data_IF_081973097921
#
_entry.id   IF_081973097921
#
_cell.length_a   1.000
_cell.length_b   1.000
_cell.length_c   1.000
_cell.angle_alpha   90.00
_cell.angle_beta   90.00
_cell.angle_gamma   90.00
#
_symmetry.space_group_name_H-M   'P 1'
#
loop_
_entity.id
_entity.type
_entity.pdbx_description
1 polymer ?
#
# COMPACT_ATOMS: atom_id res chain seq x y z
N UNK A 1 12.94 13.98 -8.23
CA UNK A 1 12.66 12.99 -7.69
C UNK A 1 11.68 12.84 -6.23
N UNK A 2 11.08 11.88 -6.42
CA UNK A 2 10.31 11.40 -5.24
C UNK A 2 10.62 10.03 -4.15
N UNK A 3 9.91 10.11 -2.98
CA UNK A 3 10.22 8.69 -2.13
C UNK A 3 8.68 8.19 -1.96
N UNK A 4 8.27 7.50 -2.12
CA UNK A 4 7.55 6.65 -1.67
C UNK A 4 7.33 5.93 -0.85
N UNK A 5 6.67 6.10 0.95
CA UNK A 5 6.34 5.22 1.44
C UNK A 5 4.88 5.12 2.00
N UNK A 6 4.35 3.37 2.13
CA UNK A 6 2.77 2.96 2.25
C UNK A 6 1.65 3.95 1.27
N UNK A 7 1.92 4.04 0.16
CA UNK A 7 1.11 4.85 -0.57
C UNK A 7 0.52 3.57 -1.64
N UNK A 8 -0.39 4.35 -2.62
CA UNK A 8 -1.30 3.58 -3.50
C UNK A 8 -1.21 4.25 -4.72
N UNK A 9 -0.78 3.28 -5.99
CA UNK A 9 -1.08 4.11 -7.20
C UNK A 9 -2.67 3.99 -8.22
N UNK A 10 -3.49 2.85 -7.31
CA UNK A 10 -4.51 3.23 -7.84
C UNK A 10 -5.61 3.30 -6.67
N UNK A 11 -5.91 4.19 -6.85
CA UNK A 11 -7.03 4.64 -5.53
C UNK A 11 -7.96 3.84 -5.07
N UNK A 12 -9.02 2.58 -6.02
CA UNK A 12 -9.80 1.69 -6.54
C UNK A 12 -8.83 0.86 -5.98
N UNK A 13 -8.47 0.21 -6.22
CA UNK A 13 -8.10 -1.43 -6.53
C UNK A 13 -6.69 -1.83 -5.23
N UNK A 14 -6.37 -0.33 -5.08
CA UNK A 14 -5.19 -0.42 -4.15
C UNK A 14 -5.00 0.17 -2.74
N UNK A 15 -6.46 0.77 -2.62
CA UNK A 15 -6.37 1.50 -1.62
C UNK A 15 -7.28 0.94 -0.54
N UNK A 16 -8.12 1.52 0.57
CA UNK A 16 -8.33 1.05 1.64
C UNK A 16 -10.54 0.43 1.22
N UNK A 17 -10.47 1.05 -0.31
CA UNK A 17 -11.67 1.36 -0.14
C UNK A 17 -12.33 -0.10 -0.92
N UNK A 18 -11.53 -0.90 -1.92
CA UNK A 18 -11.98 -2.01 -2.47
C UNK A 18 -10.94 -2.46 -2.83
N UNK A 19 -10.28 -4.13 -2.44
CA UNK A 19 -10.14 -5.12 -3.04
C UNK A 19 -10.99 -6.49 -3.60
N UNK A 20 -10.31 -6.81 -4.53
CA UNK A 20 -10.90 -7.64 -5.54
C UNK A 20 -12.27 -7.34 -5.67
N UNK A 21 -12.67 -5.96 -5.89
CA UNK A 21 -14.14 -5.94 -6.31
C UNK A 21 -15.23 -5.41 -4.55
N UNK A 22 -14.81 -6.18 -3.65
CA UNK A 22 -15.23 -5.75 -2.60
C UNK A 22 -15.01 -4.99 -2.07
N UNK A 23 -16.37 -4.29 -1.14
CA UNK A 23 -16.32 -3.27 -0.42
C UNK A 23 -15.44 -3.35 1.03
N UNK A 24 -13.90 -2.86 1.40
CA UNK A 24 -13.58 -3.15 2.56
C UNK A 24 -14.60 -1.71 3.49
N UNK A 25 -14.41 -2.84 4.94
CA UNK A 25 -15.07 -2.22 6.31
C UNK A 25 -13.80 -0.49 6.71
N UNK A 26 -12.58 -0.52 5.83
CA UNK A 26 -11.68 0.70 6.35
C UNK A 26 -12.07 1.40 5.87
N UNK A 27 -13.08 1.93 4.52
CA UNK A 27 -13.95 3.20 4.40
C UNK A 27 -14.62 3.69 5.11
N UNK A 28 -15.23 2.92 5.96
CA UNK A 28 -15.70 3.72 7.17
C UNK A 28 -14.60 3.96 8.55
N UNK A 29 -14.14 3.20 8.83
CA UNK A 29 -12.60 3.11 9.70
C UNK A 29 -12.03 4.84 9.37
N UNK A 30 -12.06 4.61 8.10
CA UNK A 30 -10.93 5.78 7.90
C UNK A 30 -11.49 6.90 7.88
N UNK A 31 -12.35 6.95 6.98
CA UNK A 31 -13.38 7.91 6.83
C UNK A 31 -13.64 9.08 8.50
N UNK A 32 -14.18 7.90 9.66
CA UNK A 32 -14.02 7.90 10.73
C UNK A 32 -12.79 9.48 11.14
N UNK A 33 -12.01 8.59 10.75
CA UNK A 33 -10.43 8.72 11.49
C UNK A 33 -10.48 10.27 10.68
N UNK A 34 -10.43 10.46 9.03
CA UNK A 34 -10.14 11.63 8.66
C UNK A 34 -11.13 12.79 9.52
N UNK A 35 -12.38 12.04 9.69
CA UNK A 35 -13.42 13.53 10.26
C UNK A 35 -12.95 13.73 11.65
N UNK A 36 -12.22 13.25 12.35
CA UNK A 36 -11.69 13.12 13.86
C UNK A 36 -10.96 14.53 13.59
N UNK A 37 -9.78 14.22 12.35
CA UNK A 37 -8.57 15.12 12.70
C UNK A 37 -9.17 15.96 11.68
N UNK A 38 -10.32 15.99 11.06
CA UNK A 38 -10.27 17.42 10.50
C UNK A 38 -11.39 17.94 11.16
N UNK A 39 -12.00 17.47 12.12
CA UNK A 39 -13.03 18.50 13.41
C UNK A 39 -12.00 19.32 14.40
N UNK A 40 -10.51 18.84 14.37
CA UNK A 40 -9.49 19.29 15.03
C UNK A 40 -9.72 21.64 14.95
N UNK A 41 -10.38 22.04 16.15
CA UNK A 41 -9.93 23.27 16.41
C UNK A 41 -8.72 23.69 15.27
N UNK A 42 -8.29 25.27 14.84
CA UNK A 42 -7.05 25.85 13.83
C UNK A 42 -6.60 26.43 15.61
N UNK A 43 -5.20 25.85 15.34
CA UNK A 43 -4.61 26.41 16.99
C UNK A 43 -4.30 27.87 16.75
N UNK A 44 -4.98 28.26 18.47
CA UNK A 44 -5.15 30.00 18.19
C UNK A 44 -3.76 30.85 18.43
N UNK A 45 -2.80 29.68 18.75
CA UNK A 45 -1.22 30.75 18.49
C UNK A 45 -0.91 30.77 17.14
N UNK A 46 -1.64 29.89 16.09
CA UNK A 46 -0.81 30.27 14.92
C UNK A 46 -1.49 31.12 14.33
N UNK A 47 -3.00 31.00 14.76
CA UNK A 47 -3.89 32.33 14.13
C UNK A 47 -4.67 33.04 15.12
N UNK A 48 -4.50 33.64 15.67
CA UNK A 48 -5.37 33.85 17.11
C UNK A 48 -6.88 35.07 16.54
N UNK A 49 -6.33 35.37 15.07
CA UNK A 49 -7.76 36.20 15.59
C UNK A 49 -8.57 35.55 14.49
N UNK A 50 -8.39 34.83 14.18
CA UNK A 50 -9.26 34.23 12.86
C UNK A 50 -9.45 32.87 13.10
N UNK A 51 -9.14 31.75 14.22
CA UNK A 51 -9.16 30.26 14.60
C UNK A 51 -10.25 30.22 14.27
N UNK A 52 -11.20 30.75 15.28
CA UNK A 52 -12.86 30.14 15.56
C UNK A 52 -13.48 30.27 14.43
N UNK A 53 -13.61 31.33 13.55
CA UNK A 53 -14.33 31.50 12.62
C UNK A 53 -14.22 30.73 11.15
N UNK A 54 -12.53 30.18 11.16
CA UNK A 54 -11.98 29.51 10.13
C UNK A 54 -11.76 27.98 10.54
N UNK A 55 -12.19 27.48 12.08
CA UNK A 55 -12.60 26.66 12.23
C UNK A 55 -14.44 25.86 12.19
N UNK A 56 -15.35 27.14 11.99
CA UNK A 56 -16.35 26.74 11.81
C UNK A 56 -16.71 26.67 10.57
N UNK A 57 -16.17 27.57 10.33
CA UNK A 57 -16.14 27.43 7.89
C UNK A 57 -15.89 26.14 7.78
N UNK A 58 -14.44 25.40 8.13
CA UNK A 58 -14.14 24.68 7.79
C UNK A 58 -15.25 22.86 8.11
N UNK A 59 -15.73 23.05 9.79
CA UNK A 59 -16.77 22.26 10.20
C UNK A 59 -18.44 22.32 9.15
N UNK A 60 -18.16 23.21 8.28
CA UNK A 60 -19.36 23.66 7.30
C UNK A 60 -19.68 23.23 6.23
N UNK A 61 -18.15 23.67 5.45
CA UNK A 61 -17.57 22.92 4.30
C UNK A 61 -17.32 21.33 4.40
N UNK A 62 -16.94 21.12 5.48
CA UNK A 62 -16.10 19.79 5.11
C UNK A 62 -17.08 18.46 4.94
N UNK A 63 -16.64 18.13 3.78
CA UNK A 63 -17.75 16.39 2.75
C UNK A 63 -17.67 15.50 3.83
N UNK A 64 -18.58 14.55 3.70
CA UNK A 64 -18.81 13.45 4.25
C UNK A 64 -18.12 12.37 3.40
N UNK A 65 -16.67 12.10 3.48
CA UNK A 65 -15.92 11.29 2.66
C UNK A 65 -16.64 9.59 2.52
N UNK A 66 -16.76 9.12 3.31
CA UNK A 66 -17.50 7.98 3.52
C UNK A 66 -18.44 7.93 2.40
N UNK A 67 -19.72 8.91 2.47
CA UNK A 67 -20.55 9.35 1.85
C UNK A 67 -20.13 9.12 0.28
N UNK A 68 -19.25 10.04 -0.47
CA UNK A 68 -18.07 10.40 -1.68
C UNK A 68 -18.12 8.95 -2.25
N UNK A 69 -17.04 8.10 -1.05
CA UNK A 69 -16.64 7.16 -1.61
C UNK A 69 -17.61 5.79 -2.12
N UNK A 70 -18.86 5.66 -0.74
CA UNK A 70 -19.68 4.99 -1.41
C UNK A 70 -20.72 5.48 -2.60
N UNK A 71 -20.71 6.75 -2.54
CA UNK A 71 -21.26 6.70 -3.81
C UNK A 71 -20.42 6.44 -5.03
N UNK A 72 -19.31 5.90 -5.33
CA UNK A 72 -18.29 5.19 -6.37
C UNK A 72 -18.07 3.97 -6.34
N UNK A 73 -19.25 2.91 -6.65
CA UNK A 73 -18.60 1.52 -6.39
C UNK A 73 -17.96 0.66 -7.30
N UNK A 74 -17.93 1.47 -8.31
CA UNK A 74 -17.19 0.62 -9.74
C UNK A 74 -15.95 1.80 -9.60
N UNK A 75 -14.92 1.67 -10.52
CA UNK A 75 -13.71 2.33 -11.19
C UNK A 75 -13.94 3.13 -12.39
N UNK A 76 -14.87 4.53 -11.19
CA UNK A 76 -14.84 5.02 -12.55
C UNK A 76 -14.36 6.51 -12.40
N UNK A 77 -14.45 8.03 -13.21
CA UNK A 77 -13.69 8.39 -13.13
C UNK A 77 -13.21 9.59 -12.14
N UNK A 78 -13.94 8.94 -10.87
CA UNK A 78 -13.47 9.54 -9.12
C UNK A 78 -12.56 9.37 -9.16
N UNK A 79 -12.64 7.69 -8.82
CA UNK A 79 -11.18 6.84 -8.70
C UNK A 79 -9.97 7.14 -9.61
N UNK A 80 -9.90 7.34 -11.05
CA UNK A 80 -9.10 7.65 -11.97
C UNK A 80 -8.12 8.68 -11.58
N UNK A 81 -9.11 9.80 -11.15
CA UNK A 81 -8.74 10.96 -10.80
C UNK A 81 -7.42 10.82 -9.97
N UNK A 82 -7.86 10.28 -8.83
CA UNK A 82 -6.20 10.20 -7.78
C UNK A 82 -5.60 8.99 -8.13
N UNK A 83 -5.33 8.42 -9.12
CA UNK A 83 -4.97 6.97 -9.23
C UNK A 83 -3.52 7.32 -10.43
N UNK A 84 -2.56 6.85 -10.25
CA UNK A 84 -1.15 7.25 -11.14
C UNK A 84 -1.13 6.25 -11.94
N UNK A 85 -2.02 4.91 -11.87
CA UNK A 85 -2.03 3.99 -12.50
C UNK A 85 -2.15 3.98 -13.82
N UNK A 86 -3.14 5.24 -13.97
CA UNK A 86 -4.10 5.64 -15.47
C UNK A 86 -3.16 5.77 -16.46
N UNK A 87 -1.44 6.55 -16.06
CA UNK A 87 -0.99 7.11 -17.01
C UNK A 87 0.17 7.09 -16.03
N UNK A 88 1.04 6.20 -16.16
CA UNK A 88 2.55 6.07 -15.71
C UNK A 88 3.39 6.99 -16.25
N UNK A 89 3.30 7.51 -17.56
CA UNK A 89 3.97 8.21 -18.34
C UNK A 89 3.96 9.63 -18.23
N UNK A 90 2.95 10.09 -17.17
CA UNK A 90 2.61 11.56 -16.60
C UNK A 90 3.85 11.71 -15.18
N UNK A 91 4.65 10.83 -14.93
CA UNK A 91 5.77 10.54 -13.66
C UNK A 91 7.01 10.80 -14.33
N UNK A 92 7.89 11.96 -14.54
CA UNK A 92 9.11 12.17 -15.19
C UNK A 92 9.85 12.48 -14.37
N UNK A 93 9.66 12.40 -13.38
CA UNK A 93 10.83 11.84 -12.12
C UNK A 93 11.74 11.04 -11.86
N UNK A 94 12.55 10.57 -10.52
CA UNK A 94 13.49 9.62 -10.11
C UNK A 94 12.09 9.51 -9.06
N UNK A 95 11.74 7.83 -9.13
CA UNK A 95 11.02 7.22 -7.96
C UNK A 95 11.87 6.41 -6.98
N UNK A 96 11.80 6.29 -6.00
CA UNK A 96 11.92 5.26 -5.07
C UNK A 96 10.30 4.63 -3.82
N UNK A 97 10.33 3.82 -4.44
CA UNK A 97 8.86 3.32 -3.72
C UNK A 97 9.07 2.07 -2.74
N UNK A 98 8.54 2.62 -1.52
CA UNK A 98 8.76 1.62 -0.04
C UNK A 98 7.82 1.14 0.33
N UNK A 99 7.49 -0.27 0.62
CA UNK A 99 6.22 -0.93 1.23
C UNK A 99 6.80 -2.11 2.38
N UNK A 100 5.81 -2.54 3.10
CA UNK A 100 6.09 -3.95 3.44
C UNK A 100 5.07 -4.69 3.23
N UNK A 101 5.20 -6.35 3.77
CA UNK A 101 4.12 -6.87 3.16
C UNK A 101 3.41 -7.35 4.20
N UNK A 102 2.89 -6.40 5.23
CA UNK A 102 2.07 -6.90 6.07
C UNK A 102 1.73 -5.35 6.03
N UNK A 103 1.65 -4.84 4.81
CA UNK A 103 0.88 -3.83 4.45
C UNK A 103 -0.13 -3.52 3.74
N UNK A 104 -1.33 -3.19 3.59
CA UNK A 104 -2.34 -3.25 2.61
C UNK A 104 -1.94 -2.94 1.22
N UNK A 105 -0.77 -1.88 1.39
CA UNK A 105 -0.60 -1.34 -0.06
C UNK A 105 0.66 -1.41 -0.66
N UNK A 106 1.50 -3.16 -0.12
CA UNK A 106 2.29 -3.40 -0.72
C UNK A 106 2.29 -3.97 -2.29
N UNK A 107 0.95 -4.28 -2.96
CA UNK A 107 0.87 -4.74 -4.62
C UNK A 107 1.11 -3.05 -5.29
N UNK A 108 1.24 -1.63 -4.93
CA UNK A 108 1.57 -0.50 -5.09
C UNK A 108 2.50 -0.56 -5.62
N UNK A 109 3.57 -1.06 -5.12
CA UNK A 109 4.79 -1.26 -5.29
C UNK A 109 5.52 -2.04 -6.94
N UNK A 110 5.21 -3.07 -7.08
CA UNK A 110 5.72 -4.18 -8.38
C UNK A 110 4.86 -3.28 -8.77
N UNK A 111 3.91 -3.07 -9.42
CA UNK A 111 2.98 -2.25 -10.24
C UNK A 111 3.76 -0.89 -10.66
N UNK A 112 3.52 0.10 -9.47
CA UNK A 112 4.49 1.43 -10.08
C UNK A 112 5.71 0.89 -10.79
N UNK A 113 6.76 0.26 -10.34
CA UNK A 113 8.19 -0.18 -10.57
C UNK A 113 8.04 -1.14 -12.24
N UNK A 114 6.83 -1.70 -12.54
CA UNK A 114 6.48 -2.04 -13.87
C UNK A 114 5.79 -1.22 -14.93
N UNK A 115 5.30 -0.28 -14.22
CA UNK A 115 4.75 1.23 -15.21
C UNK A 115 5.61 1.69 -15.07
N UNK A 116 6.66 2.45 -14.40
CA UNK A 116 7.18 3.65 -14.29
C UNK A 116 8.86 3.57 -15.81
N UNK A 117 9.02 4.34 -16.78
CA UNK A 117 9.56 4.35 -17.35
C UNK A 117 11.03 5.83 -17.10
N UNK A 118 11.22 6.08 -15.32
CA UNK A 118 12.38 6.76 -15.38
C UNK A 118 12.71 6.05 -14.11
N UNK A 119 14.36 6.80 -13.86
CA UNK A 119 15.03 6.06 -12.88
C UNK A 119 14.58 5.61 -11.74
N UNK A 120 14.42 4.88 -10.92
CA UNK A 120 13.61 3.87 -10.26
C UNK A 120 14.17 3.27 -9.26
N UNK A 121 13.84 2.87 -8.15
CA UNK A 121 14.55 1.63 -6.85
C UNK A 121 13.23 1.51 -6.34
N UNK A 122 13.15 -0.21 -5.72
CA UNK A 122 11.51 0.03 -4.46
C UNK A 122 12.94 -0.87 -3.48
N UNK A 123 12.08 -0.84 -2.11
CA UNK A 123 12.06 -1.89 -1.37
C UNK A 123 11.01 -2.61 -0.60
N UNK A 124 10.56 -4.00 -0.68
CA UNK A 124 9.57 -4.76 -0.01
C UNK A 124 10.29 -5.40 1.40
N UNK A 125 10.16 -4.93 2.62
CA UNK A 125 10.09 -5.55 3.69
C UNK A 125 9.01 -6.06 4.54
N UNK A 126 9.19 -6.67 5.72
CA UNK A 126 8.12 -7.76 6.35
C UNK A 126 6.98 -6.76 7.57
N UNK A 127 7.21 -5.18 6.82
CA UNK A 127 6.85 -4.85 7.74
C UNK A 127 5.83 -4.21 7.67
N UNK A 128 4.52 -3.58 8.44
CA UNK A 128 3.34 -2.92 8.42
C UNK A 128 3.44 -1.64 7.88
N UNK A 129 2.75 -1.20 7.97
CA UNK A 129 2.47 0.62 7.72
C UNK A 129 3.43 1.77 8.23
N UNK A 130 4.46 1.33 8.47
CA UNK A 130 6.20 1.76 9.31
C UNK A 130 6.81 2.50 8.16
N UNK A 131 7.61 3.03 8.79
CA UNK A 131 8.60 3.58 7.76
C UNK A 131 9.53 2.96 8.18
N UNK A 132 10.62 2.11 7.08
CA UNK A 132 11.41 1.23 6.74
C UNK A 132 12.59 1.08 8.08
N UNK A 133 12.56 2.03 8.33
CA UNK A 133 13.73 2.23 9.56
C UNK A 133 13.34 1.87 11.24
N UNK A 134 11.87 2.35 11.62
CA UNK A 134 11.46 1.57 12.66
C UNK A 134 10.29 0.39 12.01
N UNK A 135 11.12 -0.44 11.10
CA UNK A 135 10.38 -1.78 10.65
C UNK A 135 9.86 -2.92 11.19
N UNK A 136 8.72 -3.07 11.67
CA UNK A 136 7.56 -3.95 12.11
C UNK A 136 7.12 -5.22 11.52
N UNK A 137 7.18 -6.14 11.33
CA UNK A 137 8.45 -6.57 11.65
C UNK A 137 9.71 -6.85 11.45
N UNK A 138 10.67 -6.99 12.32
CA UNK A 138 12.09 -7.05 12.08
C UNK A 138 12.35 -7.73 10.40
N UNK A 139 13.25 -8.21 9.54
CA UNK A 139 14.65 -6.42 9.86
C UNK A 139 14.29 -5.28 9.60
N UNK A 140 14.41 -4.31 10.24
CA UNK A 140 14.49 -2.50 10.29
C UNK A 140 15.78 -2.72 8.87
N UNK A 141 16.06 -1.22 8.21
CA UNK A 141 16.77 -1.02 6.95
C UNK A 141 17.31 0.21 7.61
N UNK A 142 18.22 0.90 7.29
CA UNK A 142 18.73 1.78 7.24
C UNK A 142 18.62 2.94 5.68
N UNK A 143 16.83 3.44 6.11
CA UNK A 143 16.14 4.21 5.07
C UNK A 143 16.72 5.48 5.29
N UNK A 144 17.08 5.85 6.75
CA UNK A 144 17.62 7.43 6.69
C UNK A 144 18.80 7.50 5.13
N UNK A 145 19.96 6.82 5.99
CA UNK A 145 20.79 6.84 4.96
C UNK A 145 20.56 6.47 3.32
N UNK A 146 20.02 5.67 2.95
CA UNK A 146 19.76 5.64 1.79
C UNK A 146 18.84 6.74 0.62
N UNK A 147 18.11 7.47 1.87
CA UNK A 147 16.93 8.54 1.63
C UNK A 147 18.21 9.67 1.43
N UNK A 148 19.21 9.89 2.09
CA UNK A 148 20.65 11.16 2.22
C UNK A 148 20.44 10.61 0.46
N UNK A 149 21.68 10.14 0.41
CA UNK A 149 21.95 9.20 -1.27
C UNK A 149 21.38 9.44 -2.21
N UNK A 150 19.51 9.09 -2.48
CA UNK A 150 18.79 9.87 -2.74
C UNK A 150 19.11 10.55 -3.38
N UNK A 151 18.32 11.71 -2.12
CA UNK A 151 17.86 13.09 -2.21
C UNK A 151 19.56 13.98 -2.53
N UNK A 152 20.92 13.59 -2.38
CA UNK A 152 21.69 13.91 -2.77
C UNK A 152 22.37 13.64 -4.22
N UNK A 153 22.11 12.59 -4.73
CA UNK A 153 21.84 11.92 -6.14
C UNK A 153 20.55 13.37 -6.87
N UNK A 154 19.99 13.59 -6.41
CA UNK A 154 18.30 14.07 -7.60
C UNK A 154 18.27 15.61 -7.29
N UNK A 155 18.78 15.74 -6.33
CA UNK A 155 18.52 17.50 -5.11
C UNK A 155 20.04 18.09 -5.38
N UNK A 156 21.32 17.40 -5.63
CA UNK A 156 22.25 18.23 -5.31
C UNK A 156 23.20 17.43 -6.04
N UNK A 157 23.26 16.66 -7.30
CA UNK A 157 24.04 16.32 -8.38
C UNK A 157 24.99 15.64 -7.83
N UNK A 158 24.88 15.29 -6.57
CA UNK A 158 26.03 14.20 -6.24
C UNK A 158 26.28 12.81 -6.58
N UNK A 159 27.17 12.64 -7.38
CA UNK A 159 27.41 11.38 -8.00
C UNK A 159 27.56 10.03 -6.66
N UNK A 160 26.60 9.25 -6.43
CA UNK A 160 27.06 8.14 -5.46
C UNK A 160 25.95 6.40 -6.22
N UNK A 161 26.14 5.65 -5.13
CA UNK A 161 25.70 4.10 -5.54
C UNK A 161 24.09 4.47 -5.54
N UNK A 162 23.30 5.58 -5.50
CA UNK A 162 21.75 4.74 -4.53
C UNK A 162 21.50 3.83 -5.81
N UNK A 163 21.29 3.81 -7.04
CA UNK A 163 20.65 2.96 -8.09
C UNK A 163 22.02 1.70 -8.05
N UNK A 164 22.34 1.61 -7.51
CA UNK A 164 23.57 0.26 -7.69
C UNK A 164 22.75 -1.08 -7.21
N UNK A 165 23.13 -2.07 -7.90
CA UNK A 165 22.46 -3.29 -7.28
C UNK A 165 21.27 -3.37 -7.86
N UNK A 166 19.97 -4.71 -7.30
CA UNK A 166 18.45 -4.68 -8.03
C UNK A 166 18.00 -3.39 -8.08
N UNK A 167 16.98 -3.29 -9.02
CA UNK A 167 15.90 -2.08 -9.46
C UNK A 167 15.16 -2.46 -8.06
N UNK A 168 14.76 -3.91 -7.33
CA UNK A 168 13.85 -3.92 -6.35
C UNK A 168 14.49 -5.01 -5.25
N UNK A 169 14.84 -4.75 -4.17
CA UNK A 169 15.30 -5.34 -3.21
C UNK A 169 13.87 -5.76 -2.05
N UNK A 170 13.83 -7.15 -1.79
CA UNK A 170 12.66 -7.68 -0.95
C UNK A 170 12.85 -8.81 -0.25
N UNK A 171 12.38 -8.56 1.26
CA UNK A 171 12.33 -9.80 1.92
C UNK A 171 11.34 -10.82 1.54
N UNK A 172 12.06 -11.85 1.38
CA UNK A 172 11.57 -13.45 0.83
C UNK A 172 11.14 -13.87 2.27
N UNK A 173 10.15 -13.64 2.92
CA UNK A 173 9.84 -14.66 3.60
C UNK A 173 9.71 -16.28 4.15
N UNK A 174 10.25 -16.77 5.22
CA UNK A 174 10.47 -18.26 5.13
C UNK A 174 8.96 -18.62 6.02
N UNK A 175 8.43 -19.79 5.98
CA UNK A 175 6.98 -20.13 7.09
C UNK A 175 7.27 -19.62 8.09
N UNK A 176 6.47 -18.84 8.92
CA UNK A 176 6.22 -19.09 10.47
C UNK A 176 5.04 -19.69 11.04
N UNK A 177 5.10 -19.99 12.31
CA UNK A 177 3.60 -20.73 12.74
C UNK A 177 3.37 -19.67 13.12
N UNK A 178 1.61 -19.57 12.89
CA UNK A 178 0.83 -18.41 13.11
C UNK A 178 0.96 -18.14 14.56
N UNK A 179 0.54 -16.76 15.00
CA UNK A 179 1.32 -16.04 16.08
C UNK A 179 0.59 -15.05 16.04
N UNK A 180 -0.26 -13.90 17.34
CA UNK A 180 -0.48 -12.82 17.85
C UNK A 180 0.16 -11.95 17.48
N UNK A 181 1.48 -11.92 17.33
CA UNK A 181 2.07 -10.90 16.64
C UNK A 181 3.51 -10.98 16.67
N UNK A 182 4.15 -11.04 15.18
CA UNK A 182 5.49 -11.45 14.63
C UNK A 182 6.52 -10.05 15.11
N UNK A 183 7.33 -10.13 15.87
CA UNK A 183 8.71 -9.18 16.40
C UNK A 183 9.82 -9.30 15.17
N UNK A 184 9.96 -10.34 14.81
CA UNK A 184 11.11 -10.77 13.38
C UNK A 184 10.24 -11.43 12.84
N UNK A 185 10.12 -11.26 11.52
CA UNK A 185 10.75 -12.37 10.17
C UNK A 185 11.65 -12.69 9.95
N UNK A 186 11.24 -14.63 10.22
CA UNK A 186 12.20 -14.97 9.32
C UNK A 186 12.57 -15.15 7.60
N UNK A 187 13.92 -15.10 6.81
CA UNK A 187 13.96 -15.14 5.35
C UNK A 187 15.00 -14.12 5.30
N UNK A 188 14.92 -13.73 4.01
CA UNK A 188 16.57 -12.97 3.15
C UNK A 188 16.01 -12.11 2.33
N UNK A 189 17.03 -11.20 2.20
CA UNK A 189 16.83 -10.43 0.88
C UNK A 189 17.09 -10.94 -0.20
N UNK A 190 16.13 -10.43 -1.34
CA UNK A 190 16.36 -11.07 -2.74
C UNK A 190 16.37 -9.50 -3.55
N UNK A 191 17.23 -10.05 -4.95
CA UNK A 191 16.97 -8.94 -5.30
C UNK A 191 15.98 -9.27 -6.96
N UNK A 192 15.48 -7.98 -7.47
CA UNK A 192 14.35 -8.23 -8.68
C UNK A 192 14.71 -6.90 -9.50
N UNK A 193 15.61 -7.69 -10.56
CA UNK A 193 15.81 -6.78 -11.65
C UNK A 193 14.41 -6.19 -12.35
N UNK A 194 13.97 -6.97 -12.95
CA UNK A 194 12.41 -6.92 -13.18
C UNK A 194 11.41 -7.59 -12.78
N UNK A 195 10.60 -7.24 -12.82
CA UNK A 195 8.63 -7.49 -12.65
C UNK A 195 8.21 -8.81 -13.58
N UNK A 196 8.38 -8.08 -14.56
CA UNK A 196 7.55 -8.73 -15.47
C UNK A 196 8.43 -10.05 -16.11
N UNK A 197 9.39 -10.35 -15.28
CA UNK A 197 10.35 -11.61 -15.31
C UNK A 197 9.98 -12.69 -14.86
N UNK A 198 9.18 -12.71 -13.95
CA UNK A 198 8.43 -13.53 -12.70
C UNK A 198 7.45 -14.46 -13.24
N UNK A 199 7.89 -15.41 -13.53
CA UNK A 199 7.01 -16.66 -13.89
C UNK A 199 5.69 -16.60 -12.99
N UNK A 200 4.36 -16.66 -13.59
CA UNK A 200 3.41 -16.98 -12.66
C UNK A 200 3.24 -18.59 -12.80
N UNK A 201 3.45 -19.08 -12.12
CA UNK A 201 2.74 -20.62 -11.70
C UNK A 201 1.13 -20.32 -11.80
N UNK A 202 -0.09 -21.01 -13.01
CA UNK A 202 -0.54 -20.74 -13.07
C UNK A 202 -1.44 -22.42 -12.79
N UNK A 203 -2.14 -22.60 -11.63
CA UNK A 203 -2.83 -23.70 -11.15
C UNK A 203 -4.37 -23.40 -11.19
N UNK A 204 -4.90 -24.34 -11.12
CA UNK A 204 -6.47 -24.69 -12.01
C UNK A 204 -6.99 -25.03 -10.56
N UNK A 205 -8.11 -24.79 -10.06
CA UNK A 205 -8.84 -25.34 -9.02
C UNK A 205 -10.01 -26.24 -9.38
N UNK A 206 -10.26 -27.11 -8.89
CA UNK A 206 -11.66 -28.11 -8.85
C UNK A 206 -11.98 -28.75 -7.58
N UNK A 207 -12.59 -29.45 -7.13
CA UNK A 207 -13.56 -29.72 -5.98
C UNK A 207 -12.21 -30.78 -5.08
N UNK A 208 -11.37 -30.15 -3.54
CA UNK A 208 -10.57 -30.40 -3.13
C UNK A 208 -9.30 -30.86 -4.23
N UNK A 209 -9.07 -30.32 -4.87
CA UNK A 209 -8.03 -30.39 -5.81
C UNK A 209 -7.44 -28.92 -6.35
N UNK A 210 -5.98 -29.12 -6.26
CA UNK A 210 -5.16 -27.75 -7.36
C UNK A 210 -4.79 -28.74 -8.39
N UNK A 211 -4.62 -28.68 -9.25
CA UNK A 211 -3.06 -29.04 -10.48
C UNK A 211 -2.91 -27.85 -11.37
N UNK A 212 -2.30 -28.65 -12.38
CA UNK A 212 -1.38 -27.64 -13.34
C UNK A 212 -1.70 -27.41 -14.72
N UNK A 213 -3.05 -28.67 -14.84
CA UNK A 213 -3.75 -28.28 -16.01
C UNK A 213 -5.50 -28.40 -15.64
N UNK A 214 -5.69 -27.29 -16.51
CA UNK A 214 -7.55 -27.29 -16.68
C UNK A 214 -7.97 -28.36 -16.87
N UNK A 215 -8.93 -28.53 -16.22
CA UNK A 215 -9.84 -28.94 -16.54
C UNK A 215 -11.09 -29.03 -16.55
N UNK A 216 -11.29 -29.12 -18.44
CA UNK A 216 -12.50 -28.50 -18.92
C UNK A 216 -14.05 -29.21 -18.41
N UNK A 217 -13.86 -30.09 -17.68
CA UNK A 217 -15.21 -30.68 -17.23
C UNK A 217 -15.42 -30.55 -15.86
N UNK A 218 -14.77 -29.29 -15.17
CA UNK A 218 -14.52 -28.39 -13.79
C UNK A 218 -16.13 -28.43 -13.77
N UNK A 219 -16.90 -28.87 -12.56
CA UNK A 219 -18.29 -28.76 -12.16
C UNK A 219 -18.01 -27.31 -11.60
N UNK A 220 -19.14 -26.77 -11.78
CA UNK A 220 -19.47 -25.31 -11.06
C UNK A 220 -19.64 -25.27 -9.31
N UNK A 221 -18.56 -25.38 -8.62
CA UNK A 221 -19.29 -25.19 -6.90
C UNK A 221 -19.76 -23.83 -6.20
N UNK A 222 -20.44 -24.66 -6.12
CA UNK A 222 -21.02 -23.26 -5.02
C UNK A 222 -20.57 -23.06 -3.56
N UNK A 223 -20.50 -21.66 -3.31
CA UNK A 223 -19.65 -21.91 -2.05
C UNK A 223 -21.11 -20.91 -1.23
N UNK A 224 -21.41 -21.10 -0.49
CA UNK A 224 -22.43 -20.74 0.79
C UNK A 224 -21.49 -20.51 1.87
N UNK A 225 -20.95 -19.25 2.23
CA UNK A 225 -20.03 -18.72 3.30
C UNK A 225 -21.39 -18.16 4.37
N UNK A 226 -21.00 -18.53 5.67
CA UNK A 226 -21.70 -18.50 7.07
C UNK A 226 -21.50 -16.84 6.95
N UNK A 227 -22.56 -15.55 7.25
CA UNK A 227 -22.55 -14.46 7.78
C UNK A 227 -21.70 -14.15 8.59
N UNK A 228 -21.57 -14.82 9.55
CA UNK A 228 -20.30 -15.22 10.48
C UNK A 228 -18.61 -15.21 10.03
N UNK A 229 -18.60 -15.72 8.75
CA UNK A 229 -17.26 -15.87 7.87
C UNK A 229 -16.41 -15.04 8.61
N UNK A 230 -14.84 -15.07 8.93
CA UNK A 230 -13.93 -14.14 8.75
C UNK A 230 -14.39 -13.38 10.62
N UNK A 231 -15.36 -13.67 11.25
CA UNK A 231 -15.65 -12.71 12.72
C UNK A 231 -14.19 -13.45 13.57
N UNK A 232 -13.77 -13.97 13.73
CA UNK A 232 -12.33 -13.92 14.60
C UNK A 232 -11.40 -13.98 13.75
N UNK A 233 -11.43 -13.76 12.31
CA UNK A 233 -10.11 -13.52 11.66
C UNK A 233 -9.97 -12.31 12.51
N UNK A 234 -8.21 -11.80 12.75
CA UNK A 234 -7.98 -10.60 13.50
C UNK A 234 -8.23 -9.46 12.12
N UNK A 235 -7.76 -8.13 12.52
CA UNK A 235 -7.70 -6.70 11.83
C UNK A 235 -6.73 -7.33 10.55
N UNK A 236 -7.35 -7.44 9.14
CA UNK A 236 -6.63 -7.27 8.20
C UNK A 236 -5.49 -6.55 8.08
N UNK A 237 -5.59 -5.28 8.10
CA UNK A 237 -4.76 -4.10 8.22
C UNK A 237 -4.69 -3.25 9.41
N UNK A 238 -3.19 -3.84 10.27
CA UNK A 238 -3.31 -3.21 11.70
C UNK A 238 -2.70 -2.11 11.43
N UNK A 239 -3.22 -0.86 10.84
CA UNK A 239 -1.92 -0.14 10.56
C UNK A 239 -1.28 0.80 11.38
N UNK A 240 -0.28 0.57 11.23
CA UNK A 240 0.99 0.55 12.17
C UNK A 240 1.50 -0.41 13.05
N UNK A 241 0.91 -1.47 13.63
CA UNK A 241 1.14 -2.40 14.16
C UNK A 241 1.36 -3.92 13.68
N UNK A 242 2.34 -4.81 13.38
CA UNK A 242 2.79 -5.75 13.06
C UNK A 242 1.31 -6.74 13.53
N UNK A 243 1.11 -7.38 12.45
CA UNK A 243 0.00 -8.20 12.21
C UNK A 243 0.34 -9.81 12.65
#
# INVERSE_FOLDING_TARGET
>A
AIICVGYVDDRYTQDIHYKGGCLLNDNFWWGNIMLAYMCRAIDKEIKPDTWYEESIKRLEEMPLWPENWLNHQTRDEYWKHGSVSVNYDDINIPVFAIDGWADSYTNSVPTLMQGLNVPRKAWIGPWAHVFAHDGAPKPAVDFLGEATKWWDKWLRGIDNDCLEGPQSTVWLEDSMLPETVHVVSDGRWVGVDDWSQINDKVMYMTYGHLGETENINAEVVELCTLPNHGLLANEWMGAGVPG
#
